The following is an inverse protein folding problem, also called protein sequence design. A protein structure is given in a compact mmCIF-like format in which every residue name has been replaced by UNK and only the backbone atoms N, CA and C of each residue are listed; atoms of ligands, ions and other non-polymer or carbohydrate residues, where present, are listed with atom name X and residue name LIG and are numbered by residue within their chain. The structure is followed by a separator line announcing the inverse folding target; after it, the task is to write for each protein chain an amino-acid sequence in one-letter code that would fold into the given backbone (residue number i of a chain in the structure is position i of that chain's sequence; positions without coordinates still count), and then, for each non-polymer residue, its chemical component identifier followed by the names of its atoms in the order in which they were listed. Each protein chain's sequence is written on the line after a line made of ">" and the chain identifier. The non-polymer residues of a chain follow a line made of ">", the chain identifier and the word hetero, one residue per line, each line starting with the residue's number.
data_IF_723585995988
#
_entry.id   IF_723585995988
#
_cell.length_a   1.000
_cell.length_b   1.000
_cell.length_c   1.000
_cell.angle_alpha   90.00
_cell.angle_beta   90.00
_cell.angle_gamma   90.00
#
_symmetry.space_group_name_H-M   'P 1'
#
loop_
_entity.id
_entity.type
_entity.pdbx_description
1 polymer ?
#
# COMPACT_ATOMS: atom_id res chain seq x y z
N UNK A 1 10.59 63.12 30.17
CA UNK A 1 10.02 63.01 28.76
C UNK A 1 9.70 61.42 29.48
N UNK A 2 8.34 61.05 29.70
CA UNK A 2 7.59 59.67 29.57
C UNK A 2 7.58 59.78 27.87
N UNK A 3 8.04 58.58 27.52
CA UNK A 3 7.59 57.99 26.00
C UNK A 3 6.43 56.99 25.98
N UNK A 4 5.32 57.36 25.50
CA UNK A 4 3.94 56.60 25.30
C UNK A 4 3.94 56.12 24.29
N UNK A 5 4.49 54.80 24.56
CA UNK A 5 4.04 53.74 23.36
C UNK A 5 2.86 53.69 23.61
N UNK A 6 2.12 53.54 22.87
CA UNK A 6 1.09 52.38 22.03
C UNK A 6 1.08 51.43 21.40
N UNK A 7 0.41 50.42 21.87
CA UNK A 7 0.85 49.16 21.50
C UNK A 7 -0.59 48.86 19.98
N UNK A 8 -0.26 48.93 18.67
CA UNK A 8 -0.97 49.79 17.56
C UNK A 8 -1.44 48.28 17.03
N UNK A 9 -0.58 47.20 17.13
CA UNK A 9 -1.34 46.23 16.47
C UNK A 9 -0.23 44.75 17.25
N UNK A 10 -1.13 43.72 17.65
CA UNK A 10 -0.42 42.33 17.91
C UNK A 10 -0.70 41.47 17.35
N UNK A 11 0.01 41.26 15.87
CA UNK A 11 -0.54 40.85 14.70
C UNK A 11 0.34 39.33 14.93
N UNK A 12 -0.53 38.41 15.27
CA UNK A 12 -0.32 36.91 15.51
C UNK A 12 0.64 36.12 14.51
N UNK A 13 2.00 36.31 14.93
CA UNK A 13 3.36 35.61 14.77
C UNK A 13 2.85 33.74 14.51
N UNK A 14 1.98 33.66 15.24
CA UNK A 14 1.92 32.24 14.95
C UNK A 14 0.88 31.61 13.36
N UNK A 15 0.44 32.54 12.46
CA UNK A 15 0.04 32.29 12.02
C UNK A 15 1.02 31.76 10.28
N UNK A 16 2.09 32.59 10.52
CA UNK A 16 2.97 32.37 9.47
C UNK A 16 4.00 31.08 9.85
N UNK A 17 4.07 30.16 11.10
CA UNK A 17 4.65 29.27 11.09
C UNK A 17 3.47 27.72 10.92
N UNK A 18 2.41 28.04 10.78
CA UNK A 18 1.03 26.99 10.24
C UNK A 18 1.34 27.02 9.12
N UNK A 19 1.73 28.25 8.49
CA UNK A 19 1.34 28.26 6.49
C UNK A 19 2.72 27.47 6.51
N UNK A 20 4.06 27.79 7.01
CA UNK A 20 5.07 27.18 6.54
C UNK A 20 5.43 25.62 6.99
N UNK A 21 4.25 25.22 7.65
CA UNK A 21 4.46 23.78 7.58
C UNK A 21 3.24 23.26 6.72
N UNK A 22 2.10 24.11 6.36
CA UNK A 22 1.53 24.02 5.26
C UNK A 22 1.81 23.40 4.24
N UNK A 23 2.81 24.27 3.82
CA UNK A 23 3.57 23.98 2.19
C UNK A 23 5.02 22.75 2.32
N UNK A 24 4.66 22.22 3.33
CA UNK A 24 5.62 20.76 3.01
C UNK A 24 5.07 19.86 2.72
N UNK A 25 4.91 19.93 1.04
CA UNK A 25 4.05 19.05 0.63
C UNK A 25 3.98 17.08 0.72
N UNK A 26 5.44 16.73 1.62
CA UNK A 26 5.53 15.58 1.61
C UNK A 26 4.51 15.15 3.32
N UNK A 27 3.79 16.27 3.74
CA UNK A 27 2.90 15.29 5.05
C UNK A 27 1.57 15.61 4.78
N UNK A 28 1.22 16.26 3.62
CA UNK A 28 -0.11 16.23 3.43
C UNK A 28 -0.93 14.96 2.48
N UNK A 29 -0.69 13.91 3.18
CA UNK A 29 -1.68 13.30 2.93
C UNK A 29 -3.15 12.42 3.50
N UNK A 30 -3.90 12.04 2.64
CA UNK A 30 -5.70 11.81 2.88
C UNK A 30 -5.65 11.08 3.65
N UNK A 31 -5.81 10.11 5.18
CA UNK A 31 -6.06 9.03 5.47
C UNK A 31 -7.15 7.94 5.05
N UNK A 32 -6.87 7.02 4.25
CA UNK A 32 -7.57 6.28 3.75
C UNK A 32 -9.19 5.65 4.49
N UNK A 33 -9.12 5.81 5.68
CA UNK A 33 -10.39 5.84 6.04
C UNK A 33 -11.28 7.37 6.13
N UNK A 34 -10.36 8.38 5.72
CA UNK A 34 -11.59 9.76 5.31
C UNK A 34 -11.98 9.79 4.22
N UNK A 35 -11.20 8.85 2.78
CA UNK A 35 -11.54 8.62 1.78
C UNK A 35 -12.37 7.43 1.74
N UNK A 36 -12.88 6.45 2.92
CA UNK A 36 -13.58 5.68 2.54
C UNK A 36 -15.16 6.41 3.41
N UNK A 37 -14.90 7.00 4.04
CA UNK A 37 -16.08 8.06 4.56
C UNK A 37 -16.55 8.98 3.49
N UNK A 38 -15.56 9.71 2.76
CA UNK A 38 -16.04 11.05 1.59
C UNK A 38 -16.56 9.94 0.18
N UNK A 39 -16.21 9.05 0.01
CA UNK A 39 -16.75 8.05 -0.86
C UNK A 39 -18.28 7.56 -0.53
N UNK A 40 -18.44 6.86 0.50
CA UNK A 40 -19.54 6.35 1.45
C UNK A 40 -20.70 7.24 1.33
N UNK A 41 -20.47 8.88 2.00
CA UNK A 41 -21.30 9.68 1.89
C UNK A 41 -21.67 10.24 0.62
N UNK A 42 -20.88 10.54 -0.10
CA UNK A 42 -21.33 11.07 -1.83
C UNK A 42 -22.13 10.24 -2.20
N UNK A 43 -21.92 9.08 -2.20
CA UNK A 43 -22.54 7.79 -2.61
C UNK A 43 -24.09 8.02 -2.47
N UNK A 44 -24.49 8.14 -0.80
CA UNK A 44 -25.73 8.71 -0.33
C UNK A 44 -26.39 9.40 -0.47
N UNK A 45 -25.71 10.68 -0.69
CA UNK A 45 -25.91 11.91 -1.25
C UNK A 45 -26.48 11.67 -2.52
N UNK A 46 -25.68 10.87 -3.47
CA UNK A 46 -26.40 10.84 -5.25
C UNK A 46 -27.64 9.96 -5.31
N UNK A 47 -27.44 9.35 -4.09
CA UNK A 47 -28.72 8.16 -4.18
C UNK A 47 -30.01 9.15 -3.43
N UNK A 48 -29.98 10.00 -2.73
CA UNK A 48 -30.69 10.69 -2.03
C UNK A 48 -30.91 11.71 -2.87
N UNK A 49 -30.74 11.63 -4.89
CA UNK A 49 -31.06 12.81 -5.60
C UNK A 49 -30.09 14.04 -5.24
N UNK A 50 -29.24 14.46 -3.89
CA UNK A 50 -29.01 15.86 -3.98
C UNK A 50 -27.86 16.05 -5.25
N UNK A 51 -27.88 17.75 -5.44
CA UNK A 51 -26.97 18.15 -6.38
C UNK A 51 -25.37 17.99 -5.91
N UNK A 52 -24.60 17.19 -6.67
CA UNK A 52 -23.44 17.03 -6.82
C UNK A 52 -22.75 18.12 -6.20
N UNK A 53 -22.91 19.38 -6.39
CA UNK A 53 -22.57 20.62 -6.02
C UNK A 53 -22.25 20.65 -4.19
N UNK A 54 -23.67 20.46 -4.52
CA UNK A 54 -24.80 20.38 -2.63
C UNK A 54 -23.94 19.59 -1.76
N UNK A 55 -23.59 18.60 -2.50
CA UNK A 55 -23.22 17.10 -1.83
C UNK A 55 -21.67 17.30 -1.27
N UNK A 56 -20.88 17.95 -2.49
CA UNK A 56 -19.31 18.70 -1.95
C UNK A 56 -19.59 19.35 -0.65
N UNK A 57 -20.84 20.55 -1.26
CA UNK A 57 -19.77 21.16 0.07
C UNK A 57 -20.35 20.80 1.50
N UNK A 58 -21.33 20.00 1.45
CA UNK A 58 -21.83 19.62 3.02
C UNK A 58 -20.41 18.67 3.31
N UNK A 59 -19.92 17.63 2.46
CA UNK A 59 -19.23 16.65 2.86
C UNK A 59 -17.53 17.55 3.21
N UNK A 60 -17.47 18.76 2.52
CA UNK A 60 -16.68 19.71 2.74
C UNK A 60 -16.48 20.31 4.16
N UNK A 61 -17.89 20.59 4.61
CA UNK A 61 -17.96 21.39 6.21
C UNK A 61 -17.99 20.12 7.34
N UNK A 62 -18.28 19.13 6.60
CA UNK A 62 -18.22 17.44 8.09
C UNK A 62 -16.57 17.07 7.95
N UNK A 63 -16.18 17.05 7.10
CA UNK A 63 -14.84 16.47 6.40
C UNK A 63 -13.76 16.70 8.00
N UNK A 64 -13.01 16.32 8.66
CA UNK A 64 -12.11 16.31 10.03
C UNK A 64 -10.85 17.25 9.40
N UNK A 65 -10.81 16.43 7.84
CA UNK A 65 -9.26 16.83 7.22
C UNK A 65 -9.16 17.63 6.77
N UNK A 66 -8.55 18.79 7.51
CA UNK A 66 -8.15 20.43 6.97
C UNK A 66 -7.44 20.08 5.09
N UNK A 67 -6.58 19.55 4.85
CA UNK A 67 -6.25 18.84 3.76
C UNK A 67 -7.31 18.54 2.81
N UNK A 68 -8.39 17.31 3.69
CA UNK A 68 -9.35 16.66 2.63
C UNK A 68 -10.32 17.82 2.33
N UNK A 69 -10.73 18.92 3.18
CA UNK A 69 -11.43 19.84 2.96
C UNK A 69 -11.43 20.71 1.82
N UNK A 70 -9.67 21.00 1.57
CA UNK A 70 -9.61 21.95 0.80
C UNK A 70 -9.64 21.35 -0.62
N UNK A 71 -9.32 20.40 -0.12
CA UNK A 71 -9.57 19.53 -1.57
C UNK A 71 -11.04 19.43 -2.26
N UNK A 72 -11.89 18.71 -1.11
CA UNK A 72 -13.34 18.48 -1.91
C UNK A 72 -14.31 20.21 -2.14
N UNK A 73 -13.73 21.47 -1.10
CA UNK A 73 -13.74 22.49 -1.44
C UNK A 73 -13.64 23.16 -3.36
N UNK A 74 -12.08 22.94 -3.49
CA UNK A 74 -11.74 22.65 -4.91
C UNK A 74 -12.06 21.69 -5.97
N UNK A 75 -12.76 20.84 -5.80
CA UNK A 75 -13.63 19.83 -6.56
C UNK A 75 -14.82 20.49 -6.60
N UNK A 76 -15.66 21.04 -5.80
CA UNK A 76 -16.72 21.53 -5.87
C UNK A 76 -16.77 23.03 -6.87
N UNK A 77 -15.77 23.35 -6.62
CA UNK A 77 -16.07 25.07 -7.27
C UNK A 77 -15.60 24.57 -8.59
N UNK A 78 -14.79 23.38 -9.41
CA UNK A 78 -14.35 23.31 -10.53
C UNK A 78 -16.00 22.63 -11.38
N UNK A 79 -16.52 22.12 -10.15
CA UNK A 79 -17.65 21.25 -10.77
C UNK A 79 -19.29 22.35 -10.71
N UNK A 80 -18.92 22.98 -10.23
CA UNK A 80 -19.90 24.28 -10.00
C UNK A 80 -19.18 25.16 -11.34
N UNK A 81 -17.92 25.14 -11.72
CA UNK A 81 -17.90 25.67 -12.83
C UNK A 81 -18.06 25.59 -13.91
N UNK A 82 -18.23 23.93 -14.30
CA UNK A 82 -19.34 23.21 -15.26
C UNK A 82 -18.34 21.83 -15.66
N UNK A 83 -17.41 21.96 -14.70
CA UNK A 83 -16.97 20.30 -15.18
C UNK A 83 -17.27 19.50 -14.70
N UNK A 84 -17.14 18.01 -15.53
CA UNK A 84 -17.60 16.74 -14.76
C UNK A 84 -17.08 16.27 -13.40
N UNK A 85 -17.64 15.80 -12.69
CA UNK A 85 -16.85 15.02 -11.31
C UNK A 85 -15.38 14.31 -11.67
N UNK A 86 -15.83 13.20 -12.28
CA UNK A 86 -14.10 12.74 -12.84
C UNK A 86 -13.46 13.73 -13.27
N UNK A 87 -13.42 14.47 -14.52
CA UNK A 87 -12.03 15.83 -14.50
C UNK A 87 -11.83 16.62 -13.40
N UNK A 88 -12.47 17.05 -12.28
CA UNK A 88 -12.53 18.00 -11.14
C UNK A 88 -11.74 17.18 -10.26
N UNK A 89 -11.79 15.55 -10.28
CA UNK A 89 -11.06 14.77 -9.19
C UNK A 89 -9.89 14.26 -9.67
N UNK A 90 -9.69 14.30 -11.37
CA UNK A 90 -8.46 14.05 -12.01
C UNK A 90 -7.29 14.56 -11.19
N UNK A 91 -7.65 16.42 -11.06
CA UNK A 91 -6.50 17.11 -10.67
C UNK A 91 -6.23 16.70 -9.84
N UNK A 92 -6.63 15.83 -8.83
CA UNK A 92 -5.38 15.44 -7.10
C UNK A 92 -5.59 14.46 -7.56
N UNK A 93 -4.65 13.72 -8.16
CA UNK A 93 -4.23 12.18 -8.54
C UNK A 93 -3.52 11.80 -7.29
N UNK A 94 -2.95 12.70 -6.59
CA UNK A 94 -2.33 11.87 -4.98
C UNK A 94 -3.28 11.26 -4.11
N UNK A 95 -4.69 11.92 -4.28
CA UNK A 95 -5.62 11.28 -3.19
C UNK A 95 -6.76 11.02 -4.14
N UNK A 96 -7.80 10.75 -5.28
CA UNK A 96 -8.07 10.49 -5.92
C UNK A 96 -7.06 9.71 -6.70
N UNK A 97 -7.24 8.44 -6.76
CA UNK A 97 -6.55 7.25 -8.08
C UNK A 97 -6.96 7.70 -9.35
N UNK A 98 -6.51 7.43 -10.38
CA UNK A 98 -6.79 7.22 -11.72
C UNK A 98 -8.20 6.10 -11.43
N UNK A 99 -7.96 4.67 -10.58
CA UNK A 99 -8.97 3.89 -11.02
C UNK A 99 -10.25 4.24 -10.46
N UNK A 100 -10.50 4.97 -9.60
CA UNK A 100 -11.88 5.78 -9.31
C UNK A 100 -11.88 6.58 -10.09
N UNK A 101 -11.40 7.88 -10.29
CA UNK A 101 -11.83 8.83 -11.44
C UNK A 101 -12.26 7.91 -13.16
N UNK A 102 -11.54 6.78 -13.20
CA UNK A 102 -11.88 6.48 -14.24
C UNK A 102 -13.29 5.71 -14.56
N UNK A 103 -13.65 4.90 -13.73
CA UNK A 103 -15.11 4.46 -12.94
C UNK A 103 -15.95 5.60 -12.66
N UNK A 104 -15.76 6.60 -12.05
CA UNK A 104 -16.68 7.98 -12.10
C UNK A 104 -17.08 8.37 -13.37
N UNK A 105 -16.37 8.60 -14.31
CA UNK A 105 -16.40 9.28 -16.01
C UNK A 105 -17.11 8.26 -16.57
N UNK A 106 -17.04 7.05 -16.13
CA UNK A 106 -17.82 5.77 -16.83
C UNK A 106 -19.17 5.78 -16.54
N UNK A 107 -19.35 6.38 -15.41
CA UNK A 107 -20.62 6.15 -15.11
C UNK A 107 -21.85 7.68 -14.88
N UNK A 108 -20.85 8.99 -15.10
CA UNK A 108 -21.27 10.30 -15.71
C UNK A 108 -21.66 10.26 -16.85
N UNK A 109 -20.94 9.45 -18.07
CA UNK A 109 -21.23 9.66 -19.31
C UNK A 109 -22.02 7.88 -19.71
N UNK A 110 -22.22 7.76 -18.91
CA UNK A 110 -23.70 6.73 -18.75
C UNK A 110 -24.56 6.75 -18.25
N UNK A 111 -24.72 7.92 -17.49
CA UNK A 111 -25.68 8.71 -16.48
C UNK A 111 -26.02 7.59 -15.58
N UNK A 112 -25.22 6.75 -15.13
CA UNK A 112 -25.55 5.83 -14.01
C UNK A 112 -24.41 5.81 -12.68
N UNK A 113 -24.48 7.25 -12.35
CA UNK A 113 -22.95 8.41 -11.37
C UNK A 113 -23.62 6.93 -10.09
N UNK A 114 -25.13 6.82 -9.75
CA UNK A 114 -25.34 6.74 -8.31
C UNK A 114 -24.80 4.94 -8.87
N UNK A 115 -24.73 4.53 -9.19
CA UNK A 115 -24.39 2.72 -9.37
C UNK A 115 -23.23 2.57 -9.24
N UNK A 116 -22.77 3.67 -10.09
CA UNK A 116 -21.00 3.85 -10.23
C UNK A 116 -20.57 4.28 -8.78
N UNK A 117 -21.33 5.40 -8.11
CA UNK A 117 -20.49 6.02 -6.60
C UNK A 117 -20.41 5.11 -5.70
N UNK A 118 -22.08 4.19 -5.66
CA UNK A 118 -21.72 2.81 -4.34
C UNK A 118 -20.76 1.47 -5.23
N UNK A 119 -20.52 1.43 -6.00
CA UNK A 119 -19.40 0.27 -6.55
C UNK A 119 -18.26 1.03 -5.66
N UNK A 120 -17.66 2.00 -6.10
CA UNK A 120 -16.23 3.58 -5.68
C UNK A 120 -16.16 3.04 -4.06
N UNK A 121 -17.52 3.38 -3.06
CA UNK A 121 -17.31 3.35 -1.99
C UNK A 121 -17.19 1.77 -1.67
N UNK A 122 -17.78 0.93 -2.25
CA UNK A 122 -17.61 -0.56 -1.34
C UNK A 122 -16.71 -1.45 -1.80
N UNK A 123 -15.54 -0.62 -3.17
CA UNK A 123 -14.36 -0.96 -3.08
C UNK A 123 -13.75 -0.36 -2.40
N UNK A 124 -14.07 0.93 -1.78
CA UNK A 124 -12.73 1.68 -1.16
C UNK A 124 -12.93 1.12 0.58
N UNK A 125 -13.91 0.98 0.81
CA UNK A 125 -14.60 0.37 2.20
C UNK A 125 -13.25 -1.19 1.96
N UNK A 126 -13.68 -2.14 1.09
CA UNK A 126 -12.63 -3.54 1.16
C UNK A 126 -11.57 -3.20 0.84
N UNK A 127 -10.92 -2.36 -0.18
CA UNK A 127 -9.85 -2.04 0.60
C UNK A 127 -8.79 -1.39 1.44
N UNK A 128 -9.62 -0.93 2.14
CA UNK A 128 -9.73 -0.36 3.63
C UNK A 128 -9.27 -1.57 4.51
N UNK A 129 -10.40 -2.23 4.73
CA UNK A 129 -10.37 -3.05 5.76
C UNK A 129 -9.27 -4.14 5.52
N UNK A 130 -8.90 -4.81 4.19
CA UNK A 130 -7.58 -5.26 3.47
C UNK A 130 -6.58 -4.80 4.03
N UNK A 131 -6.35 -3.61 3.64
CA UNK A 131 -5.08 -2.70 4.42
C UNK A 131 -5.29 -2.79 5.38
N UNK A 132 -6.36 -2.27 6.55
CA UNK A 132 -6.37 -2.69 7.76
C UNK A 132 -5.96 -3.54 8.45
N UNK A 133 -6.91 -4.67 8.02
CA UNK A 133 -6.26 -6.47 8.40
C UNK A 133 -5.05 -6.58 8.24
N UNK A 134 -4.17 -6.40 7.51
CA UNK A 134 -2.68 -6.22 6.59
C UNK A 134 -1.56 -5.73 8.15
N UNK A 135 -2.30 -4.60 7.96
CA UNK A 135 -1.42 -3.53 8.75
C UNK A 135 -1.70 -3.87 10.75
N UNK A 136 -2.62 -4.09 10.88
CA UNK A 136 -2.90 -4.88 12.32
C UNK A 136 -2.36 -6.16 12.74
N UNK A 137 -2.17 -7.14 11.38
CA UNK A 137 -1.48 -8.37 11.40
C UNK A 137 0.38 -8.18 11.77
N UNK A 138 0.17 -6.89 11.20
CA UNK A 138 1.72 -6.56 11.49
C UNK A 138 2.42 -5.75 12.74
N UNK A 139 1.40 -5.16 13.35
CA UNK A 139 1.59 -4.50 14.64
C UNK A 139 2.49 -5.28 15.60
N UNK A 140 2.23 -6.67 15.72
CA UNK A 140 2.72 -7.38 16.89
C UNK A 140 4.45 -7.74 16.22
N UNK A 141 4.41 -8.37 15.11
CA UNK A 141 5.88 -8.94 14.24
C UNK A 141 6.38 -7.80 14.10
N UNK A 142 5.94 -6.26 14.07
CA UNK A 142 7.24 -5.03 14.21
C UNK A 142 7.57 -4.53 15.38
N UNK A 143 6.81 -4.66 16.31
CA UNK A 143 6.80 -4.73 17.98
C UNK A 143 8.11 -5.60 18.51
N UNK A 144 7.61 -6.76 18.08
CA UNK A 144 9.08 -7.62 18.75
C UNK A 144 10.39 -8.05 18.01
N UNK A 145 10.35 -7.53 16.68
CA UNK A 145 11.55 -7.19 15.88
C UNK A 145 12.58 -6.07 16.15
N UNK A 146 11.14 -4.89 16.43
CA UNK A 146 11.76 -3.64 16.91
C UNK A 146 12.48 -3.93 18.17
N UNK A 147 12.04 -4.60 18.87
CA UNK A 147 12.20 -4.71 20.95
C UNK A 147 13.84 -5.68 20.14
N UNK A 148 13.82 -6.47 19.67
CA UNK A 148 14.82 -7.69 19.46
C UNK A 148 16.02 -6.80 18.70
N UNK A 149 16.03 -6.17 17.85
CA UNK A 149 16.91 -4.79 16.96
C UNK A 149 17.74 -4.28 18.15
N UNK A 150 16.40 -4.05 18.99
CA UNK A 150 17.50 -2.54 20.08
C UNK A 150 17.65 -3.37 21.09
N UNK A 151 17.68 -4.06 21.42
CA UNK A 151 17.89 -5.25 22.23
C UNK A 151 19.88 -5.56 21.84
N UNK A 152 19.41 -6.15 20.80
CA UNK A 152 20.37 -6.66 20.06
C UNK A 152 21.64 -5.97 19.94
N UNK A 153 21.24 -4.60 19.46
CA UNK A 153 22.24 -3.46 19.55
C UNK A 153 22.93 -2.98 20.39
N UNK A 154 22.23 -2.85 21.37
CA UNK A 154 22.30 -2.46 23.05
C UNK A 154 23.90 -3.37 23.19
N UNK A 155 23.37 -4.73 22.87
CA UNK A 155 24.06 -6.02 23.67
C UNK A 155 25.75 -6.27 22.91
N UNK A 156 25.64 -5.92 21.61
CA UNK A 156 26.88 -5.48 20.60
C UNK A 156 27.28 -4.14 20.52
N UNK A 157 26.85 -3.39 20.63
CA UNK A 157 27.49 -1.98 20.78
C UNK A 157 28.12 -1.57 22.25
N UNK A 158 27.76 -1.87 23.41
CA UNK A 158 27.99 -1.82 24.80
C UNK A 158 28.31 -3.34 25.77
N UNK A 159 27.59 -3.77 24.96
CA UNK A 159 27.81 -5.52 26.31
C UNK A 159 29.08 -6.17 25.88
N UNK A 160 29.09 -6.56 24.52
CA UNK A 160 29.92 -7.21 24.00
C UNK A 160 31.38 -6.94 23.95
N UNK A 161 32.05 -5.52 23.75
CA UNK A 161 33.17 -4.97 24.18
C UNK A 161 33.35 -4.93 25.49
N UNK A 162 32.22 -4.72 26.86
CA UNK A 162 32.87 -4.64 27.98
C UNK A 162 33.45 -6.08 28.37
N UNK A 163 32.45 -6.75 28.00
CA UNK A 163 33.23 -8.05 28.07
C UNK A 163 34.69 -8.82 27.41
N UNK A 164 34.41 -8.50 26.67
CA UNK A 164 35.95 -8.72 25.69
C UNK A 164 37.15 -8.22 26.44
N UNK A 165 36.70 -6.78 26.85
CA UNK A 165 37.87 -6.20 27.40
C UNK A 165 38.03 -7.23 28.79
N UNK A 166 36.97 -7.00 29.78
CA UNK A 166 37.53 -8.25 30.88
C UNK A 166 38.40 -9.30 30.28
N UNK A 167 37.98 -10.04 29.64
CA UNK A 167 38.10 -11.81 29.16
C UNK A 167 39.75 -11.40 28.56
N UNK A 168 39.82 -10.33 28.06
CA UNK A 168 41.38 -9.95 27.71
C UNK A 168 42.62 -9.57 28.38
N UNK A 169 42.16 -8.89 29.41
CA UNK A 169 42.68 -8.63 30.28
C UNK A 169 43.08 -10.15 31.88
N UNK A 170 41.98 -10.91 31.62
CA UNK A 170 42.16 -12.36 32.43
C UNK A 170 42.98 -13.38 31.68
N UNK A 171 43.57 -12.63 30.56
CA UNK A 171 44.27 -13.92 29.53
C UNK A 171 43.94 -14.83 29.25
N UNK A 172 42.31 -15.12 29.35
CA UNK A 172 41.48 -16.30 28.41
C UNK A 172 41.19 -16.13 26.98
N UNK A 173 41.39 -17.09 26.32
CA UNK A 173 40.84 -17.40 25.39
C UNK A 173 39.69 -17.05 24.68
N UNK A 174 39.29 -15.85 23.79
CA UNK A 174 37.70 -15.61 23.56
C UNK A 174 37.02 -16.32 22.58
N UNK A 175 36.06 -17.12 22.86
CA UNK A 175 35.18 -17.81 22.10
C UNK A 175 35.11 -17.57 20.13
N UNK A 176 35.23 -18.28 19.40
CA UNK A 176 34.87 -17.77 18.27
C UNK A 176 33.75 -16.70 18.04
N UNK A 177 33.14 -17.16 18.55
CA UNK A 177 31.27 -16.82 18.64
C UNK A 177 31.52 -15.37 19.24
N UNK A 178 31.79 -15.09 20.42
CA UNK A 178 32.55 -14.00 20.77
C UNK A 178 33.35 -12.78 20.29
N UNK A 179 34.50 -13.67 19.69
CA UNK A 179 35.33 -12.62 18.40
C UNK A 179 34.80 -12.52 16.97
N UNK A 180 33.55 -13.00 16.56
CA UNK A 180 32.92 -12.50 15.19
C UNK A 180 32.11 -11.54 15.86
N UNK A 181 31.26 -11.78 17.05
CA UNK A 181 30.38 -10.55 17.59
C UNK A 181 31.04 -9.55 17.76
N UNK A 182 32.38 -9.12 18.13
CA UNK A 182 33.48 -8.52 18.93
C UNK A 182 33.69 -7.38 17.37
N UNK A 183 33.91 -8.73 16.13
CA UNK A 183 34.19 -7.65 14.68
C UNK A 183 33.31 -7.25 14.28
N UNK A 184 31.78 -7.74 14.27
CA UNK A 184 30.77 -6.85 14.00
C UNK A 184 30.37 -5.81 14.87
N UNK A 185 30.82 -5.89 15.95
CA UNK A 185 30.42 -4.60 16.95
C UNK A 185 31.42 -3.48 16.75
N UNK A 186 33.02 -3.99 15.79
CA UNK A 186 33.97 -2.99 15.85
C UNK A 186 32.96 -2.50 14.53
N UNK A 187 32.57 -2.78 13.73
CA UNK A 187 32.30 -2.69 12.12
C UNK A 187 31.35 -1.52 12.31
N UNK A 188 29.91 -1.82 13.23
CA UNK A 188 28.93 -1.13 13.33
C UNK A 188 29.14 0.21 13.92
N UNK A 189 30.15 -0.12 15.31
CA UNK A 189 30.64 1.49 16.20
C UNK A 189 31.38 2.10 15.45
N UNK A 190 31.60 1.86 14.19
CA UNK A 190 32.59 2.90 13.50
C UNK A 190 32.42 3.27 12.21
N UNK A 191 31.35 2.50 11.85
CA UNK A 191 30.65 3.00 10.38
C UNK A 191 29.01 2.69 10.81
N UNK A 192 28.17 3.22 11.81
CA UNK A 192 26.80 3.23 11.96
C UNK A 192 26.09 4.38 11.09
N UNK A 193 27.23 5.51 10.69
CA UNK A 193 26.44 6.89 10.47
C UNK A 193 27.12 6.07 8.71
N UNK A 194 27.63 5.64 8.17
CA UNK A 194 28.21 4.81 7.03
C UNK A 194 27.12 4.06 6.54
N UNK A 195 26.14 3.01 7.15
CA UNK A 195 25.34 2.21 7.40
C UNK A 195 24.07 3.30 7.34
N UNK A 196 23.53 3.67 7.98
CA UNK A 196 22.37 4.92 8.09
C UNK A 196 22.59 5.77 6.50
N UNK A 197 23.43 6.43 6.32
CA UNK A 197 23.47 6.87 5.03
C UNK A 197 23.80 6.19 3.60
N UNK A 198 24.35 4.80 3.60
CA UNK A 198 23.81 4.10 2.50
C UNK A 198 22.02 3.47 2.73
N UNK A 199 21.83 3.08 3.52
CA UNK A 199 20.33 2.87 3.95
C UNK A 199 19.06 3.76 3.71
N UNK A 200 19.84 4.96 3.75
CA UNK A 200 18.61 6.02 3.17
C UNK A 200 19.09 6.86 1.68
N UNK A 201 20.04 6.51 1.28
CA UNK A 201 20.57 6.91 0.07
C UNK A 201 20.32 5.84 -0.94
N UNK A 202 20.17 4.50 -0.77
CA UNK A 202 19.59 3.27 -1.43
C UNK A 202 18.05 3.52 -1.47
N UNK A 203 17.04 3.94 -0.84
CA UNK A 203 15.96 4.27 -0.50
C UNK A 203 15.53 5.50 -1.56
N UNK A 204 16.05 6.47 -0.88
CA UNK A 204 16.10 7.94 -2.53
C UNK A 204 16.21 7.48 -3.39
N UNK A 205 17.20 6.44 -3.74
CA UNK A 205 17.74 5.99 -4.96
C UNK A 205 17.03 5.01 -6.03
N UNK A 206 16.09 4.36 -4.65
CA UNK A 206 15.04 3.70 -5.23
C UNK A 206 13.72 4.24 -5.34
N UNK A 207 13.30 5.01 -4.53
CA UNK A 207 12.16 5.75 -4.33
C UNK A 207 12.31 6.52 -5.96
N UNK A 208 13.16 6.87 -6.39
CA UNK A 208 13.43 7.75 -8.00
C UNK A 208 13.35 7.15 -8.91
N UNK A 209 14.12 5.48 -8.98
CA UNK A 209 14.02 5.20 -9.93
C UNK A 209 12.52 3.94 -10.33
N UNK A 210 11.57 4.12 -8.82
CA UNK A 210 10.73 3.63 -9.37
C UNK A 210 9.55 4.67 -9.91
N UNK A 211 9.93 6.22 -9.90
CA UNK A 211 9.28 6.88 -10.80
C UNK A 211 9.36 6.70 -12.63
N UNK A 212 10.40 6.29 -12.76
CA UNK A 212 10.39 5.85 -14.26
C UNK A 212 9.84 4.74 -14.70
N UNK A 213 9.22 4.95 -15.93
CA UNK A 213 8.99 3.85 -16.69
C UNK A 213 9.36 2.33 -16.38
N UNK A 214 10.86 2.25 -16.94
CA UNK A 214 11.32 1.33 -16.49
C UNK A 214 11.49 0.78 -15.04
N UNK A 215 11.32 1.98 -14.21
CA UNK A 215 11.43 1.33 -12.97
C UNK A 215 9.99 0.67 -12.24
N UNK A 216 9.16 1.69 -12.96
CA UNK A 216 7.98 1.49 -12.63
C UNK A 216 7.41 -0.47 -13.20
N UNK A 217 7.60 -0.47 -14.31
CA UNK A 217 7.75 -2.34 -14.63
C UNK A 217 8.77 -3.13 -13.99
N UNK A 218 9.56 -3.06 -13.32
CA UNK A 218 10.52 -3.34 -12.79
C UNK A 218 9.90 -4.13 -11.07
N UNK A 219 9.34 -2.45 -10.74
CA UNK A 219 8.50 -2.43 -9.48
C UNK A 219 7.12 -3.47 -9.53
N UNK A 220 6.57 -3.45 -10.51
CA UNK A 220 5.50 -4.07 -10.56
C UNK A 220 5.81 -5.73 -11.38
N UNK A 221 6.41 -6.30 -11.90
CA UNK A 221 6.40 -7.43 -12.38
C UNK A 221 7.66 -8.15 -10.73
N UNK A 222 7.96 -7.14 -9.99
CA UNK A 222 8.80 -7.37 -8.71
C UNK A 222 7.41 -7.79 -8.09
N UNK A 223 6.23 -6.94 -7.54
CA UNK A 223 5.24 -7.27 -6.64
C UNK A 223 4.64 -8.65 -6.90
N UNK A 224 4.68 -9.52 -8.22
CA UNK A 224 3.86 -10.75 -8.81
C UNK A 224 4.92 -12.21 -8.88
N UNK A 225 6.31 -11.76 -8.67
CA UNK A 225 7.22 -12.72 -8.43
C UNK A 225 7.82 -12.71 -7.05
N UNK A 226 7.36 -11.94 -6.51
CA UNK A 226 7.95 -12.27 -4.79
C UNK A 226 7.54 -12.96 -3.71
N UNK A 227 8.16 -14.46 -3.50
CA UNK A 227 7.58 -15.80 -2.84
C UNK A 227 6.97 -14.80 -2.13
N UNK A 228 5.12 -16.16 -1.99
CA UNK A 228 4.57 -15.83 -0.89
C UNK A 228 3.61 -14.57 -1.53
N UNK A 229 3.79 -13.33 -1.63
CA UNK A 229 3.20 -12.29 -1.40
C UNK A 229 3.25 -12.10 -2.77
N UNK A 230 3.55 -12.57 -4.03
CA UNK A 230 3.24 -12.46 -4.99
C UNK A 230 2.13 -12.97 -5.34
N UNK A 231 1.52 -14.34 -5.08
CA UNK A 231 0.68 -14.93 -5.18
C UNK A 231 -1.00 -13.75 -4.48
N UNK A 232 -0.48 -13.06 -3.50
CA UNK A 232 -1.68 -12.27 -3.51
C UNK A 232 -1.66 -10.98 -4.36
N UNK A 233 -0.98 -10.74 -4.63
CA UNK A 233 -0.35 -9.92 -5.54
C UNK A 233 -1.46 -9.97 -6.45
N UNK A 234 -1.32 -11.48 -7.03
CA UNK A 234 -1.59 -11.69 -8.49
C UNK A 234 -3.04 -11.67 -8.52
N UNK A 235 -3.67 -12.47 -7.03
CA UNK A 235 -5.35 -12.53 -6.89
C UNK A 235 -6.18 -11.52 -6.78
N UNK A 236 -5.02 -9.90 -6.09
CA UNK A 236 -5.66 -8.60 -6.40
C UNK A 236 -5.91 -8.36 -7.59
N UNK A 237 -5.04 -7.88 -8.46
CA UNK A 237 -5.42 -8.12 -9.75
C UNK A 237 -6.53 -8.45 -10.52
N UNK A 238 -6.11 -10.05 -10.43
CA UNK A 238 -7.85 -10.95 -10.89
C UNK A 238 -9.10 -10.33 -10.13
N UNK A 239 -9.08 -10.24 -9.30
CA UNK A 239 -10.54 -9.61 -8.51
C UNK A 239 -10.54 -8.15 -8.76
N UNK A 240 -9.52 -7.73 -8.98
CA UNK A 240 -9.80 -5.87 -10.24
C UNK A 240 -10.41 -6.20 -11.24
N UNK A 241 -10.05 -6.86 -11.83
CA UNK A 241 -9.88 -6.94 -13.77
C UNK A 241 -11.30 -7.85 -13.76
N UNK A 242 -11.92 -9.15 -13.06
CA UNK A 242 -12.99 -9.71 -12.73
C UNK A 242 -13.90 -8.67 -12.34
N UNK A 243 -13.58 -8.18 -11.47
CA UNK A 243 -15.17 -7.29 -10.52
C UNK A 243 -15.06 -5.92 -11.48
N UNK A 244 -14.41 -5.35 -12.41
CA UNK A 244 -14.00 -3.86 -12.78
C UNK A 244 -15.10 -4.26 -13.80
N UNK A 245 -15.01 -5.68 -14.56
CA UNK A 245 -15.23 -6.34 -15.83
C UNK A 245 -16.90 -6.76 -15.87
N UNK A 246 -17.17 -7.61 -14.64
CA UNK A 246 -18.29 -7.57 -14.14
C UNK A 246 -19.50 -6.26 -14.24
N UNK A 247 -18.73 -5.25 -13.45
CA UNK A 247 -19.72 -4.02 -13.52
C UNK A 247 -19.97 -3.37 -14.74
N UNK A 248 -18.85 -3.70 -15.59
CA UNK A 248 -18.73 -2.49 -17.22
C UNK A 248 -20.39 -3.67 -17.86
N UNK A 249 -20.14 -4.77 -17.81
CA UNK A 249 -20.88 -5.80 -18.66
C UNK A 249 -22.41 -5.69 -17.97
N UNK A 250 -22.50 -5.75 -16.78
CA UNK A 250 -23.79 -5.55 -16.32
C UNK A 250 -24.23 -4.39 -16.83
N UNK A 251 -23.69 -3.08 -16.78
CA UNK A 251 -23.57 -1.76 -17.61
C UNK A 251 -24.21 -1.81 -18.96
N UNK A 252 -24.13 -2.62 -19.65
CA UNK A 252 -24.37 -2.73 -21.09
C UNK A 252 -23.34 -2.67 -21.83
N UNK A 253 -21.89 -2.30 -21.14
CA UNK A 253 -20.92 -1.45 -22.08
C UNK A 253 -20.39 -2.55 -22.70
N UNK A 254 -20.16 -2.38 -24.10
CA UNK A 254 -19.33 -3.31 -24.75
C UNK A 254 -18.12 -3.95 -24.47
N UNK A 255 -17.29 -5.23 -24.79
CA UNK A 255 -16.55 -5.93 -24.21
C UNK A 255 -15.50 -5.09 -24.66
N UNK A 256 -15.22 -4.83 -25.80
CA UNK A 256 -13.76 -3.85 -26.42
C UNK A 256 -13.51 -2.86 -25.45
N UNK A 257 -14.26 -1.93 -25.34
CA UNK A 257 -14.72 -0.85 -24.48
C UNK A 257 -14.21 -1.24 -23.21
N UNK A 258 -15.31 -2.05 -22.38
CA UNK A 258 -14.82 -2.51 -21.03
C UNK A 258 -13.58 -3.22 -20.57
N UNK A 259 -12.59 -3.93 -22.15
CA UNK A 259 -11.55 -4.25 -21.29
C UNK A 259 -10.68 -2.53 -22.24
N UNK A 260 -10.78 -1.82 -22.46
CA UNK A 260 -9.98 -0.09 -22.78
C UNK A 260 -10.30 0.10 -21.26
N UNK A 261 -11.23 0.14 -20.52
CA UNK A 261 -11.51 0.57 -19.22
C UNK A 261 -11.08 0.51 -18.09
N UNK A 262 -11.28 -1.12 -18.02
CA UNK A 262 -10.05 -2.64 -17.30
C UNK A 262 -8.61 -2.18 -17.24
N UNK A 263 -8.22 -1.94 -18.24
CA UNK A 263 -6.40 -1.60 -18.90
C UNK A 263 -6.06 -0.54 -17.69
N UNK A 264 -6.78 0.51 -17.82
CA UNK A 264 -6.58 2.00 -17.58
C UNK A 264 -6.81 2.16 -15.61
N UNK A 265 -7.50 0.68 -15.50
CA UNK A 265 -7.87 0.46 -13.80
C UNK A 265 -6.84 -0.60 -13.29
N UNK A 266 -6.75 -1.39 -14.00
CA UNK A 266 -5.99 -2.54 -13.28
C UNK A 266 -4.57 -2.40 -12.24
N UNK A 267 -4.08 -1.16 -12.74
CA UNK A 267 -3.26 -0.72 -12.08
C UNK A 267 -1.47 -1.32 -11.51
N UNK A 268 -1.47 -2.13 -13.00
CA UNK A 268 -0.43 -3.07 -12.98
C UNK A 268 0.33 -3.14 -14.18
N UNK A 269 1.71 -2.75 -14.54
CA UNK A 269 2.14 -2.55 -16.38
C UNK A 269 1.53 -3.91 -16.62
N UNK A 270 2.19 -5.21 -16.01
CA UNK A 270 2.15 -6.62 -16.41
C UNK A 270 0.68 -6.88 -16.95
N UNK A 271 -0.49 -6.46 -16.19
CA UNK A 271 -1.78 -6.59 -15.88
C UNK A 271 -2.28 -5.72 -17.16
N UNK A 272 -1.95 -4.91 -17.53
CA UNK A 272 -2.37 -3.54 -18.61
C UNK A 272 -1.49 -4.47 -19.50
N UNK A 273 -0.69 -4.72 -20.10
CA UNK A 273 0.14 -5.31 -21.31
C UNK A 273 -0.95 -6.86 -21.15
N UNK A 274 -1.39 -7.80 -20.43
CA UNK A 274 -2.02 -8.74 -20.77
C UNK A 274 -3.61 -8.20 -21.14
N UNK A 275 -4.28 -7.35 -20.44
CA UNK A 275 -5.42 -6.76 -21.00
C UNK A 275 -5.68 -5.80 -22.72
N UNK A 276 -4.36 -5.37 -22.59
CA UNK A 276 -3.76 -4.80 -24.18
C UNK A 276 -3.86 -5.88 -25.03
N UNK A 277 -3.25 -6.82 -24.96
CA UNK A 277 -3.11 -7.89 -25.96
C UNK A 277 -4.91 -8.75 -26.32
N UNK A 278 -5.98 -8.68 -24.90
CA UNK A 278 -6.85 -9.35 -24.69
C UNK A 278 -7.94 -8.39 -26.24
N UNK A 279 -7.61 -6.99 -25.35
CA UNK A 279 -8.22 -6.20 -26.57
C UNK A 279 -7.88 -6.14 -27.89
N UNK A 280 -6.74 -6.69 -28.53
CA UNK A 280 -6.36 -6.90 -30.22
C UNK A 280 -7.44 -7.95 -30.46
N UNK A 281 -6.81 -8.83 -29.36
CA UNK A 281 -7.27 -10.28 -29.85
C UNK A 281 -9.19 -10.08 -30.18
N UNK A 282 -9.63 -9.74 -29.28
CA UNK A 282 -11.11 -9.30 -29.56
C UNK A 282 -11.68 -8.40 -30.48
N UNK A 283 -10.94 -7.49 -30.65
CA UNK A 283 -11.02 -6.22 -32.45
C UNK A 283 -11.26 -7.28 -33.17
N UNK A 284 -9.86 -8.43 -33.57
CA UNK A 284 -9.88 -9.33 -34.56
C UNK A 284 -10.84 -10.51 -34.50
N UNK A 285 -12.03 -10.61 -33.87
CA UNK A 285 -12.91 -11.15 -33.71
C UNK A 285 -12.81 -12.74 -32.68
N UNK A 286 -11.48 -12.65 -31.46
CA UNK A 286 -11.14 -13.65 -31.36
C UNK A 286 -12.20 -13.79 -29.73
N UNK A 287 -12.08 -14.90 -29.22
CA UNK A 287 -12.38 -14.68 -27.38
C UNK A 287 -11.52 -14.08 -26.48
N UNK A 288 -12.31 -13.79 -25.85
CA UNK A 288 -11.35 -13.19 -24.79
C UNK A 288 -10.31 -14.13 -24.26
N UNK A 289 -11.46 -15.74 -23.53
CA UNK A 289 -10.44 -16.51 -22.60
C UNK A 289 -9.42 -17.29 -23.54
N UNK A 290 -9.81 -17.34 -24.96
CA UNK A 290 -7.93 -17.83 -25.51
C UNK A 290 -7.08 -16.92 -25.50
N UNK A 291 -7.24 -15.20 -25.53
CA UNK A 291 -6.16 -14.49 -25.11
C UNK A 291 -5.57 -14.77 -24.01
N UNK A 292 -6.34 -14.82 -22.91
CA UNK A 292 -5.80 -14.89 -21.41
C UNK A 292 -5.29 -16.26 -21.24
N UNK A 293 -5.73 -17.55 -22.04
CA UNK A 293 -4.93 -18.68 -21.85
C UNK A 293 -3.50 -18.41 -21.84
N UNK A 294 -3.08 -17.61 -22.65
CA UNK A 294 -1.49 -17.97 -23.15
C UNK A 294 -0.69 -17.00 -22.09
N UNK A 295 -1.21 -16.12 -21.14
CA UNK A 295 -0.56 -15.31 -20.07
C UNK A 295 -0.60 -16.51 -18.33
N UNK A 296 0.69 -16.56 -18.10
CA UNK A 296 0.89 -17.64 -17.02
C UNK A 296 0.68 -16.94 -15.53
N UNK A 297 0.15 -15.18 -15.49
CA UNK A 297 -0.02 -14.58 -14.56
C UNK A 297 -1.60 -14.75 -14.93
N UNK A 298 -2.45 -15.32 -15.34
CA UNK A 298 -3.60 -15.37 -15.60
C UNK A 298 -4.02 -17.04 -14.31
N UNK A 299 -5.14 -16.99 -13.71
CA UNK A 299 -5.18 -18.72 -13.55
C UNK A 299 -6.23 -19.15 -14.57
N UNK A 300 -6.29 -20.98 -14.32
CA UNK A 300 -6.77 -21.30 -15.64
C UNK A 300 -7.79 -21.39 -15.06
N UNK A 301 -8.79 -21.38 -14.00
CA UNK A 301 -9.67 -21.48 -13.06
C UNK A 301 -10.57 -19.96 -14.45
N UNK A 302 -9.75 -18.75 -13.90
CA UNK A 302 -10.71 -17.64 -14.82
C UNK A 302 -10.91 -17.86 -15.69
N UNK A 303 -9.35 -18.22 -16.80
CA UNK A 303 -10.08 -18.62 -18.36
C UNK A 303 -11.08 -19.44 -18.61
N UNK A 304 -11.45 -20.71 -17.71
CA UNK A 304 -12.25 -21.47 -17.72
C UNK A 304 -13.70 -20.79 -17.82
N UNK A 305 -13.49 -20.29 -16.33
CA UNK A 305 -14.66 -19.39 -15.95
C UNK A 305 -15.30 -18.27 -17.22
N UNK A 306 -14.53 -18.00 -17.68
CA UNK A 306 -14.86 -16.48 -19.26
C UNK A 306 -15.15 -17.28 -20.06
N UNK A 307 -14.61 -18.16 -20.60
CA UNK A 307 -15.12 -19.42 -21.46
C UNK A 307 -16.28 -19.94 -21.11
N UNK A 308 -16.61 -20.28 -20.26
CA UNK A 308 -18.25 -20.96 -20.36
C UNK A 308 -19.06 -19.70 -20.09
N UNK A 309 -18.84 -18.33 -19.66
CA UNK A 309 -19.35 -17.66 -19.26
C UNK A 309 -19.96 -16.40 -20.78
N UNK A 310 -18.42 -17.09 -22.20
CA UNK A 310 -18.82 -16.34 -23.30
C UNK A 310 -19.47 -17.61 -23.93
N UNK A 311 -19.53 -18.49 -24.06
CA UNK A 311 -20.59 -19.66 -24.80
C UNK A 311 -21.93 -19.46 -24.39
N UNK A 312 -21.63 -19.03 -22.53
CA UNK A 312 -23.40 -19.06 -22.24
C UNK A 312 -24.40 -17.93 -22.08
N UNK A 313 -23.16 -16.69 -22.86
CA UNK A 313 -23.85 -15.34 -22.64
C UNK A 313 -23.98 -14.72 -21.31
N UNK A 314 -23.38 -15.35 -20.18
CA UNK A 314 -23.65 -15.61 -18.74
C UNK A 314 -22.14 -14.65 -18.25
N UNK A 315 -21.46 -13.63 -19.13
CA UNK A 315 -20.27 -13.66 -18.48
C UNK A 315 -20.38 -12.48 -17.42
N UNK A 316 -21.26 -12.10 -17.22
CA UNK A 316 -21.06 -11.51 -15.97
C UNK A 316 -21.60 -12.46 -14.31
N UNK A 317 -22.37 -12.90 -14.42
CA UNK A 317 -22.45 -14.03 -13.43
C UNK A 317 -20.77 -14.94 -13.09
N UNK A 318 -19.97 -15.07 -14.18
CA UNK A 318 -18.54 -16.16 -13.97
C UNK A 318 -18.02 -14.99 -13.29
N UNK A 319 -17.77 -14.01 -13.36
CA UNK A 319 -16.99 -12.58 -13.56
C UNK A 319 -17.29 -12.38 -11.96
N UNK A 320 -18.18 -12.18 -11.47
CA UNK A 320 -18.80 -12.07 -10.05
C UNK A 320 -17.88 -13.21 -9.20
N UNK A 321 -18.53 -14.64 -9.93
CA UNK A 321 -18.01 -15.54 -9.22
C UNK A 321 -16.66 -15.74 -8.86
N UNK A 322 -16.19 -15.27 -10.30
CA UNK A 322 -14.37 -15.58 -9.91
C UNK A 322 -13.79 -14.53 -9.32
N UNK A 323 -14.58 -13.33 -9.14
CA UNK A 323 -14.01 -12.04 -8.16
C UNK A 323 -14.02 -12.70 -6.64
N UNK A 324 -15.14 -13.19 -6.24
CA UNK A 324 -15.40 -13.75 -4.94
C UNK A 324 -14.57 -14.82 -4.51
N UNK A 325 -14.19 -15.80 -5.35
CA UNK A 325 -13.39 -16.89 -5.26
C UNK A 325 -12.36 -16.18 -5.05
N UNK A 326 -11.36 -15.23 -5.60
CA UNK A 326 -10.24 -14.87 -5.99
C UNK A 326 -10.00 -14.04 -4.26
N UNK A 327 -10.96 -13.14 -3.95
CA UNK A 327 -11.28 -12.68 -2.65
C UNK A 327 -11.10 -13.31 -1.37
N UNK A 328 -12.18 -14.55 -1.60
CA UNK A 328 -11.77 -15.77 -0.29
C UNK A 328 -10.30 -15.88 -0.25
N UNK A 329 -9.43 -16.53 -1.16
CA UNK A 329 -8.48 -16.83 -1.29
C UNK A 329 -7.37 -15.89 -0.90
N UNK A 330 -7.56 -14.74 -1.11
CA UNK A 330 -6.66 -13.65 -0.55
C UNK A 330 -6.81 -13.49 0.56
N UNK A 331 -7.98 -13.46 1.46
CA UNK A 331 -8.53 -13.59 2.68
C UNK A 331 -7.94 -14.86 3.40
N UNK A 332 -8.07 -16.12 2.93
CA UNK A 332 -7.38 -17.04 3.82
C UNK A 332 -6.02 -17.06 3.59
N UNK A 333 -5.16 -16.45 2.28
CA UNK A 333 -3.66 -16.70 2.18
C UNK A 333 -3.09 -15.46 3.43
N UNK A 334 -4.17 -14.32 3.52
CA UNK A 334 -3.49 -13.28 4.36
C UNK A 334 -3.48 -13.71 6.39
N UNK A 335 -4.73 -14.66 6.19
CA UNK A 335 -4.99 -15.09 7.20
C UNK A 335 -3.61 -16.49 7.59
N UNK A 336 -3.28 -16.88 6.76
CA UNK A 336 -2.48 -18.05 7.03
C UNK A 336 -1.26 -17.76 7.36
N UNK A 337 -1.03 -16.20 6.50
CA UNK A 337 0.40 -15.53 6.88
C UNK A 337 0.25 -15.04 8.07
N UNK A 338 -0.33 -14.63 8.78
CA UNK A 338 -0.76 -13.92 10.05
C UNK A 338 -0.32 -15.41 11.34
N UNK A 339 -0.62 -15.84 10.79
CA UNK A 339 -0.92 -17.62 11.48
C UNK A 339 0.59 -18.22 11.76
N UNK A 340 1.66 -18.21 10.76
CA UNK A 340 2.94 -18.45 10.27
C UNK A 340 3.95 -17.57 10.60
N UNK A 341 3.67 -16.21 10.73
CA UNK A 341 4.33 -15.13 11.56
C UNK A 341 4.85 -15.35 12.98
N UNK A 342 4.07 -15.77 13.68
CA UNK A 342 4.22 -16.38 15.24
C UNK A 342 5.23 -17.50 15.51
N UNK A 343 5.07 -18.75 14.68
CA UNK A 343 6.23 -19.73 14.90
C UNK A 343 7.60 -18.83 14.47
N UNK A 344 7.21 -18.40 13.52
CA UNK A 344 8.87 -17.75 12.70
C UNK A 344 10.05 -16.82 13.92
N UNK A 345 9.08 -15.71 14.69
CA UNK A 345 9.15 -15.20 15.36
C UNK A 345 9.88 -15.74 17.00
N UNK A 346 8.98 -17.10 17.23
CA UNK A 346 9.37 -17.52 18.14
C UNK A 346 10.74 -18.45 18.07
N UNK A 347 11.08 -18.66 16.85
CA UNK A 347 12.58 -19.41 16.12
C UNK A 347 13.19 -18.33 16.02
N UNK A 348 13.07 -17.10 15.36
CA UNK A 348 13.98 -16.04 15.34
C UNK A 348 14.76 -15.96 16.61
N UNK A 349 13.16 -15.72 17.67
CA UNK A 349 13.75 -15.26 19.14
C UNK A 349 15.00 -16.05 20.20
N UNK A 350 14.58 -17.61 19.81
CA UNK A 350 15.16 -18.78 20.10
C UNK A 350 16.42 -18.35 19.62
N UNK A 351 16.77 -18.39 18.57
CA UNK A 351 17.99 -18.43 18.26
C UNK A 351 18.93 -17.40 18.48
N UNK A 352 18.30 -15.90 18.63
CA UNK A 352 18.74 -14.77 19.07
C UNK A 352 19.16 -14.65 20.50
N UNK A 353 18.72 -15.39 21.16
CA UNK A 353 18.21 -15.40 22.41
C UNK A 353 19.51 -16.81 23.10
N UNK A 354 19.40 -17.81 22.13
CA UNK A 354 20.51 -19.09 22.16
C UNK A 354 21.60 -18.34 22.26
N UNK A 355 22.08 -17.44 20.60
CA UNK A 355 23.07 -17.09 20.77
C UNK A 355 23.68 -15.77 21.41
N UNK A 356 22.63 -15.33 22.35
CA UNK A 356 23.42 -14.06 23.18
C UNK A 356 24.05 -15.25 24.50
N UNK A 357 23.20 -16.15 24.95
CA UNK A 357 23.65 -16.82 25.79
C UNK A 357 25.31 -17.84 25.79
N UNK A 358 24.86 -18.21 24.36
CA UNK A 358 25.93 -18.79 24.27
C UNK A 358 27.26 -17.41 23.89
N UNK A 359 27.16 -16.52 23.61
CA UNK A 359 28.04 -15.03 23.63
C UNK A 359 28.68 -15.00 24.87
N UNK A 360 27.98 -15.13 26.25
CA UNK A 360 28.19 -14.33 27.54
C UNK A 360 28.79 -15.59 28.34
N UNK A 361 27.44 -16.94 28.70
CA UNK A 361 27.72 -17.71 29.82
C UNK A 361 29.25 -18.38 29.27
N UNK A 362 29.58 -19.02 27.74
CA UNK A 362 30.74 -19.45 27.33
C UNK A 362 31.96 -18.87 27.93
N UNK A 363 31.89 -17.71 27.61
CA UNK A 363 33.27 -17.12 27.91
C UNK A 363 33.94 -17.16 29.91
N UNK A 364 32.47 -16.91 29.91
CA UNK A 364 32.35 -17.31 31.74
C UNK A 364 32.68 -18.17 32.05
N UNK A 365 32.15 -19.53 31.68
CA UNK A 365 32.86 -20.76 32.00
C UNK A 365 33.91 -20.95 31.82
N UNK A 366 34.58 -20.65 30.64
CA UNK A 366 35.64 -20.87 30.57
C UNK A 366 36.59 -20.44 31.72
N UNK A 367 36.21 -18.95 32.34
CA UNK A 367 36.59 -18.08 33.11
C UNK A 367 36.93 -19.12 34.56
N UNK A 368 35.48 -19.50 35.09
CA UNK A 368 35.82 -20.18 36.15
C UNK A 368 36.58 -22.05 36.09
N UNK A 369 36.71 -22.44 35.20
CA UNK A 369 37.43 -23.61 34.70
C UNK A 369 38.75 -23.21 34.80
N UNK A 370 39.43 -21.93 34.28
CA UNK A 370 41.04 -21.58 34.52
C UNK A 370 41.26 -21.17 36.32
N UNK A 371 40.70 -21.17 36.83
CA UNK A 371 40.52 -20.94 38.15
C UNK A 371 40.41 -21.83 38.82
#
# INVERSE_FOLDING_TARGET
>A
MQNNLAVIEVGERLDDYRSFLKNISFLNKVKSKELVVFFRQMAVMIDANIPIVRGLRILSQQTESDYLKEIITEVANEVEGGQSLSSAMSMFPNTFSDFYVNIIMSGETSGRLSEVMNYVADQKEKDYDLESKIRGAMVYPSFIVSVLLVVGFIIIAFVIPNLAKVLSESGAQLPWITRALLSLSGFVSMFWWLVLLLFFGAIAAWLAFIKTPQGEHIKDSLKINIPVFGKIWRHIYIVRICRSFATLVRGGVPISQSLSVIKGVVGNVVFEEIIQDAIKSVDEGNQISESLASNKNIPIIVVQMISVGEDSGKLKEVLEKSADFYSREIDNTVRNLSNLIEPVIMIVLGLAVGLFVAAVILPMWQLSASF
#
